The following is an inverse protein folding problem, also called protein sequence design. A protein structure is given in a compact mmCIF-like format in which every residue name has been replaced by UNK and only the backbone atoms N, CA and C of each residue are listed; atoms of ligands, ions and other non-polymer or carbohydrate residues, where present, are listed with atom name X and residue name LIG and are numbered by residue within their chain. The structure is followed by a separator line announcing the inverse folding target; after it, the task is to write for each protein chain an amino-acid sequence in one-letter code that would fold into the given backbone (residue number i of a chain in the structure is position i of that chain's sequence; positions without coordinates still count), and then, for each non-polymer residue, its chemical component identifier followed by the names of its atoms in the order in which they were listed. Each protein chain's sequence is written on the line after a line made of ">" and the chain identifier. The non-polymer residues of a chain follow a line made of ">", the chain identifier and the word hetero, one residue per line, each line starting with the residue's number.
data_IF_884553211399
#
_entry.id   IF_884553211399
#
_cell.length_a   1.000
_cell.length_b   1.000
_cell.length_c   1.000
_cell.angle_alpha   90.00
_cell.angle_beta   90.00
_cell.angle_gamma   90.00
#
_symmetry.space_group_name_H-M   'P 1'
#
loop_
_entity.id
_entity.type
_entity.pdbx_description
1 polymer ?
#
# COMPACT_ATOMS: atom_id res chain seq x y z
N UNK A 1 31.32 6.45 0.51
CA UNK A 1 30.59 6.36 0.57
C UNK A 1 30.47 6.92 0.74
N UNK A 2 30.57 6.74 0.27
CA UNK A 2 30.06 6.57 0.85
C UNK A 2 29.43 6.83 0.34
N UNK A 3 28.94 7.36 0.82
CA UNK A 3 28.41 7.44 0.91
C UNK A 3 27.70 7.66 0.25
N UNK A 4 27.45 7.74 -0.29
CA UNK A 4 26.98 8.07 -0.77
C UNK A 4 26.26 7.35 -1.96
N UNK A 5 26.05 7.02 -2.00
CA UNK A 5 25.59 5.98 -3.04
C UNK A 5 25.03 5.11 -2.86
N UNK A 6 25.22 4.53 -1.29
CA UNK A 6 24.46 3.22 -1.33
C UNK A 6 22.55 3.74 -0.86
N UNK A 7 22.03 4.78 -1.11
CA UNK A 7 21.65 5.33 -0.47
C UNK A 7 20.34 5.46 -1.99
N UNK A 8 21.26 5.66 -2.58
CA UNK A 8 20.52 5.51 -4.39
C UNK A 8 19.81 4.32 -4.41
N UNK A 9 20.61 3.19 -3.89
CA UNK A 9 19.76 1.94 -4.52
C UNK A 9 18.56 1.95 -3.18
N UNK A 10 18.34 2.59 -2.45
CA UNK A 10 17.00 2.33 -1.65
C UNK A 10 15.64 3.40 -2.55
N UNK A 11 16.61 3.78 -3.22
CA UNK A 11 15.30 4.76 -4.32
C UNK A 11 15.14 3.98 -5.59
N UNK A 12 15.89 3.19 -5.92
CA UNK A 12 15.50 2.63 -7.33
C UNK A 12 14.53 1.32 -7.03
N UNK A 13 15.24 0.25 -5.98
CA UNK A 13 13.63 -0.87 -6.02
C UNK A 13 12.97 -0.66 -5.79
N UNK A 14 12.34 0.32 -5.41
CA UNK A 14 10.81 0.25 -4.53
C UNK A 14 10.07 1.08 -5.41
N UNK A 15 10.99 1.84 -6.48
CA UNK A 15 9.95 3.17 -7.70
C UNK A 15 9.14 1.43 -8.86
N UNK A 16 9.81 0.22 -8.70
CA UNK A 16 9.19 -0.58 -9.48
C UNK A 16 8.56 -1.77 -8.96
N UNK A 17 8.01 -1.85 -7.65
CA UNK A 17 8.06 -2.71 -6.96
C UNK A 17 6.09 -2.40 -6.03
N UNK A 18 5.33 -3.57 -6.46
CA UNK A 18 4.16 -3.78 -6.45
C UNK A 18 4.17 -5.34 -5.23
N UNK A 19 3.37 -4.66 -4.29
CA UNK A 19 3.25 -6.02 -3.47
C UNK A 19 1.57 -6.61 -3.80
N UNK A 20 1.74 -7.98 -3.35
CA UNK A 20 0.25 -8.27 -3.99
C UNK A 20 0.80 -9.81 -2.68
N UNK A 21 -0.14 -9.58 -1.54
CA UNK A 21 -0.14 -10.58 -0.56
C UNK A 21 -0.95 -11.83 -0.89
N UNK A 22 -1.64 -11.81 -1.78
CA UNK A 22 -2.36 -13.29 -2.65
C UNK A 22 -2.74 -14.36 -1.35
N UNK A 23 -3.81 -13.63 -0.20
CA UNK A 23 -4.47 -14.22 0.57
C UNK A 23 -5.68 -13.57 0.45
N UNK A 24 -6.97 -14.71 0.51
CA UNK A 24 -8.05 -14.29 0.38
C UNK A 24 -8.95 -14.09 1.81
N UNK A 25 -7.93 -14.38 2.95
CA UNK A 25 -8.07 -13.99 4.27
C UNK A 25 -8.10 -12.05 4.54
N UNK A 26 -9.03 -11.72 4.75
CA UNK A 26 -8.53 -9.75 4.35
C UNK A 26 -7.78 -9.79 6.01
N UNK A 27 -8.14 -10.28 6.77
CA UNK A 27 -7.04 -9.71 8.16
C UNK A 27 -5.69 -10.78 8.11
N UNK A 28 -5.63 -12.10 7.21
CA UNK A 28 -4.26 -12.12 6.79
C UNK A 28 -3.42 -11.02 5.95
N UNK A 29 -4.41 -10.91 4.98
CA UNK A 29 -3.74 -9.80 4.09
C UNK A 29 -3.48 -8.47 4.64
N UNK A 30 -4.21 -8.04 5.63
CA UNK A 30 -3.45 -6.89 6.73
C UNK A 30 -2.32 -7.06 7.22
N UNK A 31 -2.03 -8.16 7.75
CA UNK A 31 -1.06 -8.45 8.23
C UNK A 31 0.04 -8.78 7.75
N UNK A 32 0.11 -9.13 6.38
CA UNK A 32 1.14 -9.10 5.60
C UNK A 32 1.70 -7.86 5.15
N UNK A 33 0.83 -7.01 4.90
CA UNK A 33 1.38 -5.42 3.95
C UNK A 33 1.59 -4.45 5.16
N UNK A 34 0.84 -4.51 6.67
CA UNK A 34 1.34 -4.16 7.96
C UNK A 34 2.77 -4.66 8.12
N UNK A 35 3.07 -5.84 8.25
CA UNK A 35 4.53 -6.30 8.54
C UNK A 35 5.35 -5.54 7.48
N UNK A 36 5.16 -6.08 6.15
CA UNK A 36 5.84 -5.46 4.94
C UNK A 36 6.34 -3.54 5.26
N UNK A 37 5.98 -3.32 5.45
CA UNK A 37 5.25 -1.67 5.99
C UNK A 37 6.46 -1.49 7.23
N UNK A 38 6.46 -2.14 8.05
CA UNK A 38 6.98 -2.03 9.48
C UNK A 38 8.35 -2.71 8.96
N UNK A 39 8.59 -3.30 8.63
CA UNK A 39 10.02 -4.20 8.09
C UNK A 39 10.74 -3.85 7.07
N UNK A 40 9.89 -2.72 6.05
CA UNK A 40 10.72 -2.66 4.57
C UNK A 40 10.78 -1.07 4.41
N UNK A 41 11.77 -0.56 3.64
CA UNK A 41 11.39 1.12 3.40
C UNK A 41 10.72 1.05 2.41
N UNK A 42 9.44 1.82 2.44
CA UNK A 42 8.66 1.33 1.36
C UNK A 42 7.43 3.12 1.18
N UNK A 43 7.94 3.89 1.63
CA UNK A 43 7.55 5.02 1.53
C UNK A 43 6.49 5.59 0.67
N UNK A 44 6.49 5.27 -0.87
CA UNK A 44 6.41 5.24 -2.03
C UNK A 44 5.98 3.70 -2.23
N UNK A 45 5.22 2.96 -2.13
CA UNK A 45 4.38 1.72 -2.31
C UNK A 45 3.14 1.50 -3.11
N UNK A 46 3.13 0.25 -4.23
CA UNK A 46 1.83 -0.07 -4.57
C UNK A 46 1.33 -1.41 -4.02
N UNK A 47 0.68 -1.84 -4.03
CA UNK A 47 0.00 -3.03 -3.41
C UNK A 47 -1.00 -3.99 -4.30
N UNK A 48 -1.35 -4.68 -4.90
CA UNK A 48 -2.27 -4.90 -5.77
C UNK A 48 -3.51 -5.94 -4.87
N UNK A 49 -4.21 -5.79 -5.03
CA UNK A 49 -5.34 -6.30 -3.83
C UNK A 49 -6.35 -6.63 -5.23
N UNK A 50 -6.45 -6.48 -6.22
CA UNK A 50 -7.97 -6.21 -7.87
C UNK A 50 -8.31 -7.68 -7.48
N UNK A 51 -7.61 -9.16 -6.69
CA UNK A 51 -8.00 -10.45 -6.92
C UNK A 51 -9.41 -10.46 -5.54
N UNK A 52 -9.44 -9.39 -4.65
CA UNK A 52 -10.27 -8.95 -3.22
C UNK A 52 -11.42 -8.62 -3.99
N UNK A 53 -12.89 -8.59 -3.45
CA UNK A 53 -13.93 -8.01 -3.52
C UNK A 53 -14.12 -6.91 -2.83
N UNK A 54 -15.24 -5.90 -3.01
CA UNK A 54 -15.13 -4.79 -3.35
C UNK A 54 -15.08 -4.45 -1.61
N UNK A 55 -15.87 -5.17 -1.01
CA UNK A 55 -15.47 -4.77 0.99
C UNK A 55 -14.40 -5.01 0.93
N UNK A 56 -13.57 -6.19 0.84
CA UNK A 56 -12.53 -6.76 1.59
C UNK A 56 -11.26 -5.53 1.15
N UNK A 57 -11.41 -5.55 -0.12
CA UNK A 57 -10.75 -4.62 -0.89
C UNK A 57 -10.66 -3.14 0.26
N UNK A 58 -12.12 -2.45 0.26
CA UNK A 58 -12.18 -0.91 1.01
C UNK A 58 -11.12 -1.26 2.57
N UNK A 59 -11.59 -2.72 3.21
CA UNK A 59 -11.50 -2.26 4.45
C UNK A 59 -10.00 -2.51 4.03
N UNK A 60 -9.01 -3.39 3.72
CA UNK A 60 -7.33 -3.79 3.52
C UNK A 60 -7.20 -2.36 3.23
N UNK A 61 -7.33 -1.91 2.51
CA UNK A 61 -6.75 -0.24 1.72
C UNK A 61 -6.76 0.39 2.53
N UNK A 62 -7.95 0.92 3.66
CA UNK A 62 -8.29 1.89 4.73
C UNK A 62 -7.26 1.48 5.56
N UNK A 63 -7.18 0.16 6.24
CA UNK A 63 -6.02 0.00 7.35
C UNK A 63 -4.85 0.12 7.20
N UNK A 64 -4.19 -0.58 5.80
CA UNK A 64 -3.12 -0.81 5.36
C UNK A 64 -2.82 0.83 5.12
N UNK A 65 -3.66 1.44 4.84
CA UNK A 65 -3.18 3.12 4.43
C UNK A 65 -2.95 3.92 5.72
N UNK A 66 -3.46 3.22 6.54
CA UNK A 66 -3.57 4.65 8.14
C UNK A 66 -2.00 4.04 8.46
N UNK A 67 -2.34 2.71 8.10
CA UNK A 67 -0.38 2.12 9.43
C UNK A 67 0.60 2.82 8.53
N UNK A 68 0.44 2.59 6.84
CA UNK A 68 1.66 3.81 6.12
C UNK A 68 1.62 4.87 6.22
N UNK A 69 0.17 5.48 6.83
CA UNK A 69 0.54 7.18 7.16
C UNK A 69 0.89 7.44 8.36
N UNK A 70 0.59 6.52 9.54
CA UNK A 70 1.57 6.67 10.56
C UNK A 70 3.06 6.52 10.46
N UNK A 71 3.67 5.65 9.74
CA UNK A 71 5.04 5.90 9.60
C UNK A 71 5.12 6.73 8.61
N UNK A 72 4.85 6.74 7.32
CA UNK A 72 5.09 7.65 6.31
C UNK A 72 4.45 9.02 6.22
N UNK A 73 4.18 9.79 6.64
CA UNK A 73 3.16 11.11 6.82
C UNK A 73 3.12 11.67 5.63
N UNK A 74 4.26 11.77 4.93
CA UNK A 74 4.82 12.56 3.46
C UNK A 74 4.46 10.82 2.36
N UNK A 75 4.18 10.50 2.64
CA UNK A 75 4.28 9.26 1.74
C UNK A 75 3.17 8.72 0.99
N UNK A 76 3.26 7.70 -0.20
CA UNK A 76 1.93 7.07 -0.99
C UNK A 76 1.81 5.94 -1.00
N UNK A 77 0.61 5.47 -1.28
CA UNK A 77 0.79 4.03 -0.87
C UNK A 77 -0.95 4.27 -2.40
N UNK A 78 0.02 3.07 -3.70
CA UNK A 78 -1.31 2.94 -4.55
C UNK A 78 -1.68 1.39 -4.64
N UNK A 79 -3.10 1.97 -5.00
CA UNK A 79 -3.87 0.06 -4.39
C UNK A 79 -4.52 0.12 -5.63
N UNK A 80 -3.70 -1.00 -6.85
CA UNK A 80 -4.75 -1.57 -7.42
C UNK A 80 -5.62 -2.57 -7.14
N UNK A 81 -6.74 -1.96 -8.15
CA UNK A 81 -8.23 -2.65 -7.26
C UNK A 81 -9.20 -2.93 -8.70
N UNK A 82 -10.13 -3.75 -8.33
CA UNK A 82 -10.65 -4.62 -9.24
C UNK A 82 -11.93 -3.77 -9.86
N UNK A 83 -12.32 -2.66 -8.84
CA UNK A 83 -13.10 -1.75 -9.79
C UNK A 83 -12.99 0.16 -9.28
N UNK A 84 -14.04 0.82 -9.75
CA UNK A 84 -13.86 2.09 -9.27
C UNK A 84 -14.53 2.20 -7.99
N UNK A 85 -15.18 1.39 -7.48
CA UNK A 85 -16.51 1.34 -5.95
C UNK A 85 -15.23 0.96 -4.87
N UNK A 86 -14.61 0.96 -5.22
CA UNK A 86 -13.63 0.84 -3.64
C UNK A 86 -13.55 2.31 -3.24
N UNK A 87 -12.84 3.03 -4.83
CA UNK A 87 -12.83 4.34 -4.29
C UNK A 87 -13.86 5.30 -3.62
N UNK A 88 -14.64 4.68 -4.31
CA UNK A 88 -15.80 5.57 -3.92
C UNK A 88 -16.52 5.21 -2.49
N UNK A 89 -16.43 3.84 -2.38
CA UNK A 89 -16.36 3.86 -0.95
C UNK A 89 -15.53 4.25 0.58
N UNK A 90 -14.31 4.61 -0.16
CA UNK A 90 -13.60 4.85 0.61
C UNK A 90 -13.02 6.61 0.48
N UNK A 91 -13.69 7.22 -0.27
CA UNK A 91 -13.46 8.61 -0.54
C UNK A 91 -13.51 9.20 0.55
N UNK A 92 -14.73 8.99 1.55
CA UNK A 92 -14.47 10.31 2.87
C UNK A 92 -13.59 9.50 3.87
N UNK A 93 -13.20 8.51 3.69
CA UNK A 93 -12.06 8.33 4.62
C UNK A 93 -10.02 8.10 4.25
N UNK A 94 -10.54 8.95 2.96
CA UNK A 94 -9.31 9.10 2.64
C UNK A 94 -8.36 10.25 3.35
N UNK A 95 -6.91 9.49 3.26
CA UNK A 95 -6.02 10.25 4.43
C UNK A 95 -5.20 11.05 3.66
N UNK A 96 -5.15 11.13 2.29
CA UNK A 96 -4.83 12.08 0.85
C UNK A 96 -3.15 10.94 1.08
N UNK A 97 -2.84 9.91 0.98
CA UNK A 97 -1.60 9.44 1.21
C UNK A 97 -2.20 8.32 0.07
N UNK A 98 -3.24 8.03 -0.45
CA UNK A 98 -3.51 6.74 -0.87
C UNK A 98 -4.03 7.18 -2.47
N UNK A 99 -3.31 6.14 -3.65
CA UNK A 99 -4.17 6.26 -4.58
C UNK A 99 -4.96 5.34 -4.91
N UNK A 100 -5.68 5.05 -5.86
CA UNK A 100 -7.09 3.37 -6.27
C UNK A 100 -6.39 3.88 -7.97
N UNK A 101 -6.30 2.47 -8.56
CA UNK A 101 -6.30 2.33 -9.77
C UNK A 101 -7.28 1.21 -9.95
N UNK A 102 -7.00 0.82 -11.91
CA UNK A 102 -7.58 -0.44 -11.57
C UNK A 102 -6.42 -1.15 -12.68
#
# INVERSE_FOLDING_TARGET
>A
MKKQGKYMLNKLPQLQYTLTPNSVNPAEAVDYINSHIENYYCETMSVDISYMNILDACRVSTLCSTQHYIKYPNGKITWKVSSDSVKEFNKDLELGNSEYIL
#
